data_IF_651799114460
#
_entry.id   IF_651799114460
#
_cell.length_a   1.000
_cell.length_b   1.000
_cell.length_c   1.000
_cell.angle_alpha   90.00
_cell.angle_beta   90.00
_cell.angle_gamma   90.00
#
_symmetry.space_group_name_H-M   'P 1'
#
loop_
_entity.id
_entity.type
_entity.pdbx_description
1 polymer ?
#
# COMPACT_ATOMS: atom_id res chain seq x y z
N UNK A 1 11.09 -64.34 14.20
CA UNK A 1 11.70 -63.52 14.88
C UNK A 1 12.81 -63.33 14.85
N UNK A 2 13.15 -61.65 14.60
CA UNK A 2 11.95 -59.94 15.07
C UNK A 2 13.28 -59.51 15.44
N UNK A 3 13.18 -58.16 14.68
CA UNK A 3 13.71 -56.81 14.92
C UNK A 3 15.09 -56.60 15.05
N UNK A 4 15.97 -55.17 15.21
CA UNK A 4 14.83 -54.11 14.94
C UNK A 4 16.17 -53.20 14.13
N UNK A 5 15.90 -52.46 13.30
CA UNK A 5 16.30 -51.07 12.83
C UNK A 5 15.98 -50.12 13.89
N UNK A 6 16.98 -48.79 14.00
CA UNK A 6 16.74 -47.61 14.40
C UNK A 6 17.94 -46.85 13.70
N UNK A 7 17.54 -46.28 12.52
CA UNK A 7 17.67 -44.59 12.28
C UNK A 7 16.85 -44.10 13.13
N UNK A 8 17.52 -42.76 13.69
CA UNK A 8 16.96 -41.58 13.86
C UNK A 8 18.27 -40.55 14.17
N UNK A 9 17.71 -39.17 13.46
CA UNK A 9 16.80 -38.37 13.07
C UNK A 9 17.75 -37.29 12.22
N UNK A 10 16.82 -37.01 10.65
CA UNK A 10 17.11 -35.34 10.50
C UNK A 10 16.39 -34.63 10.99
N UNK A 11 16.50 -33.98 11.16
CA UNK A 11 15.76 -32.77 12.03
C UNK A 11 14.83 -32.07 10.80
N UNK A 12 13.62 -31.66 11.13
CA UNK A 12 12.48 -31.20 10.15
C UNK A 12 12.30 -29.83 9.57
N UNK A 13 12.88 -29.82 8.28
CA UNK A 13 12.82 -28.42 7.54
C UNK A 13 11.72 -27.54 8.01
N UNK A 14 11.49 -25.91 8.27
CA UNK A 14 10.58 -25.70 8.29
C UNK A 14 9.83 -25.57 7.14
N UNK A 15 8.63 -25.22 7.25
CA UNK A 15 7.50 -25.48 5.77
C UNK A 15 7.46 -24.20 5.33
N UNK A 16 8.19 -24.22 4.31
CA UNK A 16 8.39 -22.67 3.57
C UNK A 16 6.78 -23.22 2.68
N UNK A 17 6.10 -22.33 2.80
CA UNK A 17 5.05 -22.31 1.82
C UNK A 17 5.75 -21.70 0.38
N UNK A 18 5.38 -22.47 -0.21
CA UNK A 18 6.17 -22.11 -1.39
C UNK A 18 5.39 -20.87 -2.61
N UNK A 19 6.24 -20.18 -2.96
CA UNK A 19 5.33 -19.11 -4.07
C UNK A 19 4.97 -19.96 -5.20
N UNK A 20 3.63 -19.74 -5.18
CA UNK A 20 2.50 -20.76 -6.75
C UNK A 20 3.26 -20.27 -7.66
N UNK A 21 4.00 -19.27 -7.90
CA UNK A 21 4.68 -18.63 -9.05
C UNK A 21 6.53 -18.46 -8.79
N UNK A 22 7.70 -18.93 -9.37
CA UNK A 22 9.03 -18.97 -8.99
C UNK A 22 8.81 -17.31 -9.50
N UNK A 23 10.08 -16.59 -8.64
CA UNK A 23 10.08 -15.08 -8.15
C UNK A 23 10.97 -14.62 -9.98
N UNK A 24 11.46 -15.80 -10.64
CA UNK A 24 12.06 -15.69 -12.10
C UNK A 24 10.89 -15.39 -13.06
N UNK A 25 9.75 -15.75 -13.10
CA UNK A 25 8.84 -15.66 -13.60
C UNK A 25 8.07 -14.44 -13.20
N UNK A 26 7.99 -13.81 -12.39
CA UNK A 26 7.20 -12.69 -11.98
C UNK A 26 7.78 -11.60 -12.12
N UNK A 27 9.14 -11.47 -12.11
CA UNK A 27 10.37 -10.26 -12.07
C UNK A 27 10.21 -10.72 -13.96
N UNK A 28 9.59 -11.62 -14.79
CA UNK A 28 9.37 -11.82 -16.30
C UNK A 28 8.31 -10.72 -16.65
N UNK A 29 7.29 -11.44 -15.48
CA UNK A 29 5.92 -10.69 -15.80
C UNK A 29 5.73 -9.84 -15.64
N UNK A 30 6.55 -8.67 -14.52
CA UNK A 30 6.77 -7.38 -14.81
C UNK A 30 7.62 -6.71 -15.50
N UNK A 31 8.58 -7.27 -16.10
CA UNK A 31 9.18 -6.50 -17.15
C UNK A 31 8.72 -6.46 -18.40
N UNK A 32 7.87 -7.54 -18.71
CA UNK A 32 7.25 -7.71 -19.67
C UNK A 32 5.96 -6.59 -19.53
N UNK A 33 5.42 -6.38 -18.74
CA UNK A 33 4.14 -4.93 -18.45
C UNK A 33 5.01 -3.81 -18.69
N UNK A 34 6.73 -3.83 -18.20
CA UNK A 34 6.79 -2.13 -18.47
C UNK A 34 7.79 -2.05 -19.57
N UNK A 35 7.73 -2.87 -20.36
CA UNK A 35 7.74 -2.97 -22.25
C UNK A 35 6.46 -2.48 -22.59
N UNK A 36 5.37 -2.97 -22.62
CA UNK A 36 4.24 -2.34 -22.83
C UNK A 36 4.10 -0.66 -22.67
N UNK A 37 4.28 -0.84 -21.41
CA UNK A 37 3.86 0.59 -21.28
C UNK A 37 5.43 1.52 -21.98
N UNK A 38 6.52 1.20 -21.65
CA UNK A 38 6.86 2.13 -22.41
C UNK A 38 6.91 1.93 -24.26
N UNK A 39 6.33 1.32 -24.93
CA UNK A 39 5.82 1.44 -26.15
C UNK A 39 4.76 2.13 -26.25
N UNK A 40 3.71 2.41 -25.14
CA UNK A 40 2.47 3.10 -24.98
C UNK A 40 2.99 4.38 -25.08
N UNK A 41 4.07 5.15 -24.42
CA UNK A 41 4.78 5.99 -24.13
C UNK A 41 5.67 7.12 -25.39
N UNK A 42 5.48 6.61 -26.58
CA UNK A 42 6.41 6.86 -27.33
C UNK A 42 7.86 7.11 -27.39
N UNK A 43 8.29 8.78 -28.08
CA UNK A 43 9.51 8.61 -28.20
C UNK A 43 8.85 10.01 -27.11
N UNK A 44 10.67 10.42 -26.42
CA UNK A 44 10.66 11.81 -25.64
C UNK A 44 9.73 11.49 -24.19
N UNK A 45 9.50 10.38 -24.11
CA UNK A 45 8.92 10.93 -22.61
C UNK A 45 9.91 10.46 -21.47
N UNK A 46 9.75 11.13 -20.13
CA UNK A 46 10.31 10.96 -19.02
C UNK A 46 9.99 10.32 -17.60
N UNK A 47 9.23 10.14 -17.88
CA UNK A 47 8.03 9.12 -16.69
C UNK A 47 7.01 9.03 -17.38
N UNK A 48 6.88 7.12 -17.16
CA UNK A 48 5.52 6.18 -17.69
C UNK A 48 4.93 6.18 -16.36
N UNK A 49 3.47 6.12 -15.94
CA UNK A 49 3.22 5.89 -14.69
C UNK A 49 1.90 5.23 -15.03
N UNK A 50 1.76 4.13 -14.49
CA UNK A 50 0.43 3.22 -14.51
C UNK A 50 -0.07 3.24 -13.26
N UNK A 51 -1.13 3.21 -12.69
CA UNK A 51 -2.37 2.89 -11.97
C UNK A 51 -3.27 1.80 -11.87
N UNK A 52 -3.22 0.91 -10.94
CA UNK A 52 -3.87 -0.41 -11.34
C UNK A 52 -4.57 -0.49 -10.12
N UNK A 53 -6.19 -1.05 -9.98
CA UNK A 53 -7.22 -1.21 -9.34
C UNK A 53 -8.10 -2.37 -9.49
N UNK A 54 -8.29 -3.27 -8.65
CA UNK A 54 -8.74 -4.80 -8.81
C UNK A 54 -9.58 -5.32 -8.06
N UNK A 55 -10.73 -5.43 -8.16
CA UNK A 55 -11.63 -6.49 -7.48
C UNK A 55 -12.75 -7.07 -7.88
N UNK A 56 -12.68 -7.97 -7.69
CA UNK A 56 -13.16 -9.53 -8.68
C UNK A 56 -13.17 -9.03 -9.57
N UNK A 57 -14.63 -8.65 -10.68
CA UNK A 57 -14.40 -8.33 -11.89
C UNK A 57 -14.22 -6.87 -12.30
N UNK A 58 -14.28 -6.40 -11.36
CA UNK A 58 -14.21 -4.77 -11.56
C UNK A 58 -13.01 -4.54 -11.84
N UNK A 59 -12.42 -3.74 -12.60
CA UNK A 59 -10.78 -3.37 -13.27
C UNK A 59 -10.59 -2.07 -13.44
N UNK A 60 -10.24 -1.07 -12.60
CA UNK A 60 -9.90 0.12 -13.70
C UNK A 60 -7.83 0.44 -13.70
N UNK A 61 -8.07 0.66 -14.63
CA UNK A 61 -6.03 1.00 -14.87
C UNK A 61 -6.02 2.48 -15.87
N UNK A 62 -4.78 3.14 -15.13
CA UNK A 62 -4.77 4.36 -15.83
C UNK A 62 -3.19 4.53 -16.05
N UNK A 63 -2.90 4.61 -17.45
CA UNK A 63 -1.77 5.19 -17.70
C UNK A 63 -1.53 7.03 -17.95
N UNK A 64 -0.26 7.04 -17.34
CA UNK A 64 -0.10 8.35 -17.76
C UNK A 64 1.37 8.76 -18.17
N UNK A 65 1.79 9.69 -19.51
CA UNK A 65 3.03 9.76 -19.61
C UNK A 65 3.29 11.15 -19.52
N UNK A 66 4.82 11.19 -19.16
CA UNK A 66 5.18 12.83 -19.13
C UNK A 66 6.54 12.90 -20.13
N UNK A 67 6.13 14.12 -20.64
CA UNK A 67 7.14 14.39 -21.66
C UNK A 67 8.48 14.93 -21.06
N UNK A 68 8.74 15.74 -22.20
CA UNK A 68 9.86 16.91 -21.65
C UNK A 68 9.47 18.24 -21.02
N UNK A 69 7.94 18.07 -21.09
CA UNK A 69 8.05 19.51 -20.68
C UNK A 69 7.25 19.51 -18.95
N UNK A 70 7.31 18.21 -18.67
CA UNK A 70 6.94 18.12 -17.11
C UNK A 70 5.34 17.64 -17.05
N UNK A 71 5.13 18.11 -18.18
CA UNK A 71 3.48 17.51 -18.34
C UNK A 71 2.84 16.15 -18.07
N UNK A 72 2.29 15.82 -17.70
CA UNK A 72 1.90 14.55 -17.33
C UNK A 72 0.27 14.37 -17.91
N UNK A 73 -0.10 13.37 -18.95
CA UNK A 73 -1.05 13.45 -19.87
C UNK A 73 -1.82 11.81 -19.69
N UNK A 74 -2.93 11.30 -19.84
CA UNK A 74 -3.28 10.62 -19.66
C UNK A 74 -3.32 10.43 -21.33
N UNK A 75 -2.85 8.90 -21.09
CA UNK A 75 -2.91 7.93 -22.50
C UNK A 75 -3.65 6.45 -22.01
N UNK A 76 -4.77 6.00 -23.07
CA UNK A 76 -5.20 5.15 -23.18
C UNK A 76 -4.12 3.75 -22.71
N UNK A 77 -4.86 3.01 -21.76
CA UNK A 77 -4.33 1.66 -21.16
C UNK A 77 -4.08 0.91 -22.31
N UNK A 78 -2.97 0.32 -23.13
CA UNK A 78 -3.43 -0.88 -24.01
C UNK A 78 -3.79 -2.27 -22.78
N UNK A 79 -4.20 -3.12 -23.89
CA UNK A 79 -4.62 -4.12 -23.19
C UNK A 79 -3.60 -5.21 -23.05
N UNK A 80 -2.41 -5.09 -22.84
CA UNK A 80 -1.11 -5.82 -22.77
C UNK A 80 -0.70 -5.40 -21.46
N UNK A 81 -0.94 -3.88 -21.10
CA UNK A 81 -0.44 -3.64 -19.75
C UNK A 81 -1.93 -4.00 -18.67
N UNK A 82 -2.53 -4.25 -18.98
CA UNK A 82 -3.95 -4.49 -18.07
C UNK A 82 -4.24 -5.64 -17.87
N UNK A 83 -4.16 -6.64 -18.68
CA UNK A 83 -3.75 -8.37 -18.68
C UNK A 83 -2.93 -8.16 -18.22
N UNK A 84 -1.40 -7.91 -18.49
CA UNK A 84 -0.48 -8.24 -17.80
C UNK A 84 -0.66 -7.72 -16.66
N UNK A 85 -0.55 -6.92 -16.00
CA UNK A 85 -1.22 -6.49 -14.41
C UNK A 85 -1.94 -7.39 -14.13
N UNK A 86 -3.37 -7.87 -14.63
CA UNK A 86 -3.90 -8.29 -13.80
C UNK A 86 -3.22 -10.39 -13.79
N UNK A 87 -2.23 -10.52 -14.92
CA UNK A 87 -1.69 -11.85 -14.71
C UNK A 87 -0.30 -11.96 -13.50
N UNK A 88 0.09 -10.68 -13.34
CA UNK A 88 1.23 -10.50 -12.41
C UNK A 88 0.51 -10.56 -10.45
N UNK A 89 -0.40 -9.92 -10.92
CA UNK A 89 -1.71 -9.82 -9.94
C UNK A 89 -1.70 -11.41 -8.81
N UNK A 90 -2.62 -12.15 -10.28
CA UNK A 90 -2.82 -13.65 -10.26
C UNK A 90 -1.15 -14.51 -9.41
N UNK A 91 -0.02 -14.52 -10.26
CA UNK A 91 0.97 -14.66 -10.00
C UNK A 91 1.63 -14.43 -8.56
N UNK A 92 0.86 -13.38 -7.88
CA UNK A 92 1.61 -12.66 -6.56
C UNK A 92 0.50 -13.18 -5.35
N UNK A 93 -0.84 -14.07 -5.90
CA UNK A 93 -1.74 -14.61 -4.86
C UNK A 93 -0.90 -15.16 -3.76
N UNK A 94 -1.19 -15.09 -2.68
CA UNK A 94 -0.45 -16.03 -1.28
C UNK A 94 -1.83 -16.46 -0.87
N UNK A 95 -2.15 -17.87 -0.60
CA UNK A 95 -2.82 -18.68 0.33
C UNK A 95 -3.20 -18.03 1.58
N UNK A 96 -3.93 -17.70 1.99
CA UNK A 96 -4.51 -16.97 3.32
C UNK A 96 -4.24 -15.54 3.50
N UNK A 97 -3.04 -14.65 2.80
CA UNK A 97 -3.27 -13.61 2.33
C UNK A 97 -3.74 -12.77 1.44
N UNK A 98 -4.05 -13.49 0.13
CA UNK A 98 -4.57 -13.09 -0.75
C UNK A 98 -3.52 -12.51 -1.97
N UNK A 99 -4.16 -11.43 -2.62
CA UNK A 99 -2.94 -10.23 -3.23
C UNK A 99 -3.71 -9.16 -3.23
N UNK A 100 -2.63 -8.60 -4.03
CA UNK A 100 -3.17 -6.79 -4.03
C UNK A 100 -4.12 -6.53 -4.61
N UNK A 101 -4.77 -5.03 -4.24
CA UNK A 101 -5.99 -4.74 -4.57
C UNK A 101 -5.68 -3.20 -5.61
N UNK A 102 -4.89 -2.62 -5.10
CA UNK A 102 -3.95 -1.45 -5.84
C UNK A 102 -2.68 -1.60 -5.93
N UNK A 103 -2.22 -1.06 -7.65
CA UNK A 103 -0.79 -1.19 -7.61
C UNK A 103 -0.51 0.35 -8.39
N UNK A 104 0.47 0.85 -7.70
CA UNK A 104 1.25 1.95 -9.04
C UNK A 104 2.85 1.48 -9.54
N UNK A 105 2.89 1.36 -10.97
CA UNK A 105 3.96 1.32 -11.46
C UNK A 105 4.55 2.43 -12.22
N UNK A 106 5.79 2.97 -11.84
CA UNK A 106 6.53 4.04 -12.65
C UNK A 106 7.43 3.59 -13.00
N UNK A 107 8.03 4.57 -14.60
CA UNK A 107 9.48 3.98 -15.26
C UNK A 107 10.08 5.17 -15.36
N UNK A 108 11.01 5.13 -15.50
CA UNK A 108 12.24 6.46 -15.94
C UNK A 108 13.00 6.09 -16.57
N UNK A 109 13.59 7.01 -17.62
CA UNK A 109 14.53 6.72 -18.52
C UNK A 109 16.05 6.62 -17.80
N UNK A 110 17.48 5.90 -17.51
CA UNK A 110 16.98 4.87 -18.87
C UNK A 110 16.76 3.67 -18.69
N UNK A 111 15.54 3.20 -17.84
CA UNK A 111 14.79 2.01 -17.67
C UNK A 111 14.89 1.84 -15.67
N UNK A 112 14.98 2.23 -15.36
CA UNK A 112 14.82 2.55 -14.42
C UNK A 112 13.42 2.57 -14.02
N UNK A 113 12.71 0.98 -12.90
CA UNK A 113 11.24 1.14 -12.29
C UNK A 113 11.16 0.83 -11.26
N UNK A 114 10.05 1.35 -10.60
CA UNK A 114 9.29 0.75 -9.20
C UNK A 114 8.08 0.54 -9.32
N UNK A 115 7.68 -0.39 -8.30
CA UNK A 115 6.43 -0.84 -8.81
C UNK A 115 6.32 -1.06 -6.82
N UNK A 116 4.54 -0.29 -6.69
CA UNK A 116 4.02 -0.51 -5.34
C UNK A 116 2.91 -1.14 -5.06
N UNK A 117 2.81 -2.55 -4.42
CA UNK A 117 1.73 -3.41 -4.33
C UNK A 117 0.80 -3.34 -3.09
N UNK A 118 -0.38 -2.89 -3.00
CA UNK A 118 -1.45 -2.95 -2.12
C UNK A 118 -2.60 -3.61 -1.72
N UNK A 119 -2.23 -4.35 -0.65
CA UNK A 119 -3.40 -4.88 -0.50
C UNK A 119 -4.10 -4.94 0.45
N UNK A 120 -3.98 -3.95 1.36
CA UNK A 120 -4.78 -3.64 2.72
C UNK A 120 -4.82 -2.18 2.75
N UNK A 121 -4.37 -1.60 1.43
CA UNK A 121 -4.79 -0.20 1.06
C UNK A 121 -6.30 -0.34 0.90
N UNK A 122 -7.48 1.14 0.89
CA UNK A 122 -8.58 0.88 -0.12
C UNK A 122 -8.17 1.92 -1.05
N UNK A 123 -8.56 1.55 -2.21
CA UNK A 123 -7.83 2.46 -3.61
C UNK A 123 -8.93 3.50 -3.85
N UNK A 124 -8.31 4.62 -4.44
CA UNK A 124 -9.80 5.69 -4.89
C UNK A 124 -10.12 5.19 -6.05
N UNK A 125 -11.28 4.69 -5.74
CA UNK A 125 -12.33 3.79 -7.19
C UNK A 125 -12.49 5.23 -7.71
N UNK A 126 -12.76 5.41 -9.32
CA UNK A 126 -13.39 6.40 -10.03
C UNK A 126 -15.14 6.03 -9.57
N UNK A 127 -15.72 4.40 -9.84
CA UNK A 127 -16.74 3.77 -9.77
C UNK A 127 -16.51 2.88 -9.17
N UNK A 128 -17.17 3.35 -7.53
CA UNK A 128 -17.19 2.14 -6.40
C UNK A 128 -17.87 1.01 -7.22
N UNK A 129 -16.99 -0.12 -6.91
CA UNK A 129 -17.13 -1.46 -7.34
C UNK A 129 -18.64 -2.21 -6.40
N UNK A 130 -19.45 -3.03 -6.80
CA UNK A 130 -20.61 -3.35 -6.34
C UNK A 130 -20.37 -4.51 -4.73
N UNK A 131 -20.72 -4.69 -4.15
CA UNK A 131 -20.47 -5.10 -3.11
C UNK A 131 -20.18 -6.85 -3.52
N UNK A 132 -20.87 -7.80 -4.60
CA UNK A 132 -20.77 -8.88 -4.88
C UNK A 132 -19.06 -8.76 -5.41
N UNK A 133 -18.53 -7.83 -5.77
CA UNK A 133 -17.32 -7.38 -6.51
C UNK A 133 -16.35 -8.08 -5.37
N UNK A 134 -16.65 -7.59 -4.21
CA UNK A 134 -15.01 -7.91 -2.86
C UNK A 134 -15.86 -9.20 -2.44
N UNK A 135 -16.79 -9.73 -2.51
CA UNK A 135 -16.99 -10.94 -2.17
C UNK A 135 -16.87 -12.17 -2.88
N UNK A 136 -16.22 -11.64 -4.55
CA UNK A 136 -15.97 -12.64 -5.45
C UNK A 136 -14.29 -12.46 -5.74
N UNK A 137 -13.84 -11.67 -4.83
CA UNK A 137 -12.56 -11.28 -4.26
C UNK A 137 -12.01 -11.97 -3.57
N UNK A 138 -12.89 -12.38 -2.62
CA UNK A 138 -12.28 -13.03 -1.24
C UNK A 138 -12.45 -14.31 -1.69
N UNK A 139 -13.53 -14.73 -2.88
CA UNK A 139 -13.36 -16.20 -3.27
C UNK A 139 -12.48 -16.49 -4.13
N UNK A 140 -11.78 -15.40 -4.79
CA UNK A 140 -10.71 -15.81 -5.99
C UNK A 140 -9.68 -15.91 -5.65
N UNK A 141 -9.03 -15.06 -4.23
CA UNK A 141 -8.00 -15.09 -4.08
C UNK A 141 -8.68 -14.90 -2.18
N UNK A 142 -8.49 -15.86 -1.94
CA UNK A 142 -8.59 -16.15 -0.56
C UNK A 142 -7.93 -15.45 0.75
N UNK A 143 -8.48 -14.57 1.39
CA UNK A 143 -7.75 -14.44 2.41
C UNK A 143 -7.59 -14.77 4.14
N UNK A 144 -7.28 -14.97 4.80
CA UNK A 144 -7.55 -15.18 6.55
C UNK A 144 -7.92 -14.03 7.13
N UNK A 145 -8.90 -13.96 8.19
CA UNK A 145 -10.11 -13.34 8.81
C UNK A 145 -8.75 -12.00 9.14
N UNK A 146 -7.19 -12.33 9.46
CA UNK A 146 -6.36 -11.54 10.21
C UNK A 146 -5.84 -10.91 8.84
N UNK A 147 -6.16 -11.05 7.58
CA UNK A 147 -5.61 -9.80 6.54
C UNK A 147 -6.61 -9.53 5.73
N UNK A 148 -8.11 -9.64 6.51
CA UNK A 148 -9.19 -8.76 5.49
C UNK A 148 -8.94 -7.05 6.21
N UNK A 149 -8.87 -6.86 5.59
CA UNK A 149 -8.54 -4.76 6.19
C UNK A 149 -10.51 -4.58 6.15
N UNK A 150 -10.77 -3.67 7.38
CA UNK A 150 -12.02 -3.12 7.99
C UNK A 150 -13.22 -3.00 6.45
N UNK A 151 -12.06 -1.65 6.01
CA UNK A 151 -12.90 -1.42 4.50
C UNK A 151 -13.24 -2.41 3.82
N UNK A 152 -12.66 -3.23 3.55
CA UNK A 152 -12.87 -4.12 3.27
C UNK A 152 -14.18 -5.29 3.41
N UNK A 153 -14.29 -5.83 4.37
CA UNK A 153 -15.25 -6.27 5.38
C UNK A 153 -16.31 -5.43 5.10
N UNK A 154 -16.25 -3.69 5.18
CA UNK A 154 -17.47 -3.18 5.14
C UNK A 154 -18.05 -2.94 3.68
N UNK A 155 -17.28 -2.36 2.84
CA UNK A 155 -17.28 -3.22 0.96
C UNK A 155 -17.96 -4.62 0.67
N UNK A 156 -17.66 -5.62 1.49
CA UNK A 156 -18.41 -7.07 1.44
C UNK A 156 -19.23 -7.63 1.71
N UNK A 157 -20.02 -6.85 2.69
CA UNK A 157 -21.31 -6.70 3.68
C UNK A 157 -20.59 -7.79 4.77
N UNK A 158 -19.76 -7.96 5.54
CA UNK A 158 -18.95 -9.16 6.19
C UNK A 158 -19.30 -8.25 7.52
N UNK A 159 -19.77 -9.02 8.85
CA UNK A 159 -19.45 -8.55 9.79
C UNK A 159 -17.85 -7.80 10.34
N UNK A 160 -17.88 -7.04 10.90
CA UNK A 160 -16.54 -6.19 11.52
C UNK A 160 -15.77 -7.60 12.07
N UNK A 161 -14.68 -7.19 11.86
CA UNK A 161 -13.45 -8.25 12.72
C UNK A 161 -13.96 -8.42 14.36
N UNK A 162 -13.78 -9.75 14.85
CA UNK A 162 -14.01 -9.81 16.05
C UNK A 162 -12.68 -10.01 16.36
N UNK A 163 -11.99 -8.91 17.21
CA UNK A 163 -10.92 -8.87 17.73
C UNK A 163 -10.29 -9.57 18.61
N UNK A 164 -9.43 -10.89 19.23
CA UNK A 164 -8.69 -11.34 19.52
C UNK A 164 -9.43 -11.45 21.15
N UNK A 165 -9.28 -9.72 21.52
CA UNK A 165 -9.80 -9.24 22.74
C UNK A 165 -11.30 -8.82 22.93
N UNK A 166 -12.17 -9.41 22.39
CA UNK A 166 -13.49 -9.39 22.28
C UNK A 166 -13.69 -10.96 22.55
N UNK A 167 -12.78 -12.00 21.69
CA UNK A 167 -12.57 -13.18 22.18
C UNK A 167 -12.75 -13.75 23.57
N UNK A 168 -11.65 -12.99 23.85
CA UNK A 168 -11.13 -13.25 25.09
C UNK A 168 -12.28 -12.98 26.47
N UNK A 169 -13.32 -11.72 26.87
CA UNK A 169 -14.05 -11.23 27.04
C UNK A 169 -15.64 -12.38 27.24
N UNK A 170 -15.37 -13.17 26.60
CA UNK A 170 -16.28 -14.34 26.78
C UNK A 170 -16.27 -15.66 27.69
N UNK A 171 -16.52 -15.25 28.98
CA UNK A 171 -17.50 -15.95 29.97
C UNK A 171 -17.17 -15.03 30.74
N UNK A 172 -18.44 -14.20 31.63
CA UNK A 172 -18.83 -13.89 32.94
C UNK A 172 -19.14 -15.13 33.17
N UNK A 173 -18.50 -15.23 34.65
CA UNK A 173 -18.51 -15.63 35.61
C UNK A 173 -19.99 -15.58 36.39
N UNK A 174 -21.14 -16.77 36.33
CA UNK A 174 -22.40 -16.93 37.03
C UNK A 174 -23.12 -15.38 36.97
N UNK A 175 -24.48 -15.04 36.75
CA UNK A 175 -25.00 -14.51 36.96
C UNK A 175 -25.46 -13.21 37.28
N UNK A 176 -26.45 -12.27 36.45
CA UNK A 176 -26.62 -10.93 36.30
C UNK A 176 -28.15 -11.13 37.13
N UNK A 177 -28.62 -10.72 38.44
CA UNK A 177 -29.80 -10.10 38.72
C UNK A 177 -29.98 -9.44 37.94
N UNK A 178 -31.62 -9.69 37.20
CA UNK A 178 -31.92 -8.41 37.11
C UNK A 178 -32.23 -7.28 37.60
N UNK A 179 -32.02 -6.09 37.36
CA UNK A 179 -32.68 -4.41 37.62
C UNK A 179 -34.33 -4.60 38.10
N UNK A 180 -34.84 -3.94 39.05
CA UNK A 180 -35.91 -3.49 39.37
C UNK A 180 -36.25 -2.38 37.84
N UNK A 181 -37.52 -2.35 37.35
CA UNK A 181 -37.77 -1.80 36.17
C UNK A 181 -38.30 -0.28 36.95
N UNK A 182 -37.71 0.61 36.54
CA UNK A 182 -38.25 2.36 37.04
C UNK A 182 -38.86 3.00 35.59
N UNK A 183 -40.30 3.87 35.40
CA UNK A 183 -40.68 4.13 34.58
C UNK A 183 -40.62 5.50 34.10
N UNK A 184 -41.29 6.08 33.39
CA UNK A 184 -39.92 6.97 32.29
C UNK A 184 -40.42 8.36 32.74
N UNK A 185 -39.63 8.97 32.62
CA UNK A 185 -39.28 10.73 32.72
C UNK A 185 -38.58 11.48 32.25
N UNK A 186 -38.47 12.17 30.82
CA UNK A 186 -37.18 13.55 31.51
C UNK A 186 -36.15 13.63 30.26
N UNK A 187 -36.56 14.13 29.26
CA UNK A 187 -35.32 14.47 28.15
C UNK A 187 -35.22 15.72 28.65
N UNK A 188 -33.94 16.35 28.92
CA UNK A 188 -32.92 17.06 27.60
C UNK A 188 -31.45 17.21 27.54
N UNK A 189 -30.56 17.02 26.88
CA UNK A 189 -31.13 18.00 25.42
C UNK A 189 -29.22 17.61 24.76
N UNK A 190 -29.46 17.84 23.32
CA UNK A 190 -28.58 17.19 22.47
C UNK A 190 -27.51 18.28 22.46
N UNK A 191 -25.75 17.72 22.91
CA UNK A 191 -24.79 18.71 22.26
C UNK A 191 -24.20 18.21 20.61
N UNK A 192 -23.87 19.58 19.37
CA UNK A 192 -23.51 19.28 18.10
C UNK A 192 -22.09 18.68 18.31
N UNK A 193 -22.06 17.88 17.27
CA UNK A 193 -20.35 17.50 16.91
C UNK A 193 -19.48 18.14 16.53
N UNK A 194 -18.20 18.08 17.07
CA UNK A 194 -16.66 18.85 16.50
C UNK A 194 -16.37 17.95 15.49
N UNK A 195 -16.35 18.79 14.42
CA UNK A 195 -15.23 18.12 13.17
C UNK A 195 -14.11 17.38 13.31
N UNK A 196 -13.85 16.36 12.44
CA UNK A 196 -12.53 15.67 12.61
C UNK A 196 -11.05 16.39 12.17
N UNK A 197 -10.23 16.16 13.11
CA UNK A 197 -8.67 16.86 12.91
C UNK A 197 -8.21 16.16 11.34
N UNK A 198 -7.61 17.05 10.35
CA UNK A 198 -7.03 16.90 9.31
C UNK A 198 -5.41 16.75 10.16
N UNK A 199 -4.99 15.44 9.55
CA UNK A 199 -3.82 15.32 9.31
C UNK A 199 -3.15 15.00 8.17
N UNK A 200 -1.71 15.48 8.11
CA UNK A 200 -0.69 16.47 6.83
C UNK A 200 -0.18 15.35 6.44
N UNK A 201 -0.19 14.59 5.74
CA UNK A 201 0.92 13.68 4.92
C UNK A 201 2.37 13.97 4.38
N UNK A 202 3.09 13.88 4.89
CA UNK A 202 4.56 14.65 4.53
C UNK A 202 4.96 13.91 3.23
N UNK A 203 5.93 14.26 2.07
CA UNK A 203 5.92 13.95 1.05
C UNK A 203 7.52 12.71 1.15
N UNK A 204 7.08 11.72 0.36
CA UNK A 204 7.91 11.20 0.46
C UNK A 204 9.20 11.69 -1.37
N UNK A 205 10.43 11.86 -1.13
CA UNK A 205 10.97 11.68 -2.22
C UNK A 205 11.91 10.42 -2.66
N UNK A 206 12.20 10.46 -3.52
CA UNK A 206 12.76 9.60 -4.08
C UNK A 206 14.19 8.87 -3.88
N UNK A 207 14.34 7.61 -3.13
CA UNK A 207 15.23 6.84 -2.63
C UNK A 207 15.83 6.04 -3.86
N UNK A 208 16.27 6.08 -4.68
CA UNK A 208 16.94 5.57 -5.95
C UNK A 208 18.02 4.09 -5.57
N UNK A 209 17.55 3.09 -6.28
CA UNK A 209 18.55 1.78 -5.84
C UNK A 209 17.87 0.52 -6.47
N UNK A 210 18.39 0.51 -7.95
CA UNK A 210 18.52 -0.91 -8.95
C UNK A 210 18.03 -2.05 -8.57
N UNK A 211 17.26 -2.67 -9.96
CA UNK A 211 16.89 -3.78 -9.99
C UNK A 211 17.28 -5.40 -9.16
N UNK A 212 16.08 -5.69 -8.43
CA UNK A 212 15.00 -6.75 -8.54
C UNK A 212 13.87 -6.71 -8.89
N UNK A 213 13.17 -7.78 -8.91
CA UNK A 213 11.34 -7.28 -8.68
C UNK A 213 11.16 -7.67 -6.92
N UNK A 214 10.56 -6.31 -6.72
CA UNK A 214 10.27 -5.99 -5.27
C UNK A 214 9.87 -7.02 -4.83
N UNK A 215 10.51 -7.26 -3.64
CA UNK A 215 9.93 -8.04 -2.65
C UNK A 215 8.31 -8.27 -2.56
N UNK A 216 7.61 -9.22 -2.53
CA UNK A 216 6.03 -9.23 -2.22
C UNK A 216 5.71 -8.04 -1.50
N UNK A 217 4.73 -7.35 -1.24
CA UNK A 217 4.42 -6.35 0.11
C UNK A 217 4.66 -7.19 1.33
N UNK A 218 4.49 -8.02 1.67
CA UNK A 218 4.35 -8.84 3.15
C UNK A 218 5.87 -9.51 3.49
N UNK A 219 6.80 -8.63 2.24
CA UNK A 219 7.94 -8.68 2.97
C UNK A 219 8.64 -7.71 3.90
N UNK A 220 7.73 -6.71 3.35
CA UNK A 220 8.28 -5.47 3.89
C UNK A 220 7.68 -5.11 5.14
N UNK A 221 8.54 -5.24 6.39
CA UNK A 221 7.71 -5.00 7.61
C UNK A 221 7.17 -3.70 7.53
N UNK A 222 5.66 -3.68 8.24
CA UNK A 222 5.53 -2.20 8.53
C UNK A 222 6.23 -1.42 9.28
N UNK A 223 5.95 0.37 8.89
CA UNK A 223 7.02 0.95 9.71
C UNK A 223 7.12 0.88 11.13
N UNK A 224 7.81 0.47 11.81
CA UNK A 224 7.95 -0.16 13.38
C UNK A 224 7.47 1.13 14.02
N UNK A 225 6.29 1.59 14.39
CA UNK A 225 5.83 2.51 15.48
C UNK A 225 6.66 2.13 16.61
N UNK A 226 7.39 2.27 16.78
CA UNK A 226 8.10 2.45 18.20
C UNK A 226 8.25 3.69 18.87
N UNK A 227 8.03 4.11 20.35
CA UNK A 227 7.87 5.59 20.93
C UNK A 227 8.65 6.13 21.25
N UNK A 228 9.05 7.12 21.00
CA UNK A 228 10.01 7.83 20.90
C UNK A 228 11.08 7.97 22.51
N UNK A 229 12.47 8.18 22.18
CA UNK A 229 13.36 8.53 22.86
C UNK A 229 13.81 9.88 22.64
N UNK A 230 13.39 10.55 23.75
CA UNK A 230 13.93 12.01 23.52
C UNK A 230 15.51 12.32 23.70
N UNK A 231 16.19 12.80 22.81
CA UNK A 231 17.80 13.53 23.07
C UNK A 231 17.44 14.72 23.18
N UNK A 232 17.71 15.66 24.56
CA UNK A 232 17.49 17.04 24.36
C UNK A 232 19.24 17.55 23.94
N UNK A 233 19.05 18.44 23.16
CA UNK A 233 20.86 19.29 23.08
C UNK A 233 20.17 20.57 22.76
N UNK A 234 20.92 21.83 23.49
CA UNK A 234 20.77 23.12 24.38
C UNK A 234 20.85 23.74 22.72
N UNK A 235 19.73 24.48 23.02
CA UNK A 235 19.53 25.52 21.74
C UNK A 235 20.65 26.94 21.70
N UNK A 236 20.86 27.61 20.61
CA UNK A 236 21.38 28.50 20.50
C UNK A 236 20.56 29.60 19.47
N UNK A 237 20.44 31.19 20.32
CA UNK A 237 18.97 31.89 19.72
C UNK A 237 19.86 33.10 18.44
N UNK A 238 18.85 33.29 17.41
CA UNK A 238 19.41 34.05 16.48
C UNK A 238 19.64 35.10 17.09
N UNK A 239 20.39 36.51 16.65
CA UNK A 239 20.82 37.63 16.62
C UNK A 239 21.03 38.62 15.83
N UNK A 240 20.01 39.70 15.29
CA UNK A 240 19.66 40.50 14.22
C UNK A 240 21.14 41.64 14.15
N UNK A 241 21.12 42.60 13.46
CA UNK A 241 22.53 43.11 13.15
C UNK A 241 22.61 44.07 13.98
N UNK A 242 23.93 45.13 13.06
CA UNK A 242 23.16 46.12 12.09
C UNK A 242 24.21 46.85 11.11
N UNK A 243 24.35 47.31 10.31
CA UNK A 243 25.23 47.60 9.02
C UNK A 243 25.88 49.02 10.06
N UNK A 244 26.99 49.22 9.37
CA UNK A 244 26.92 50.58 8.36
C UNK A 244 28.03 50.83 7.34
N UNK A 245 27.61 51.79 6.82
CA UNK A 245 28.46 52.89 5.56
C UNK A 245 30.00 52.69 5.06
N UNK A 246 30.29 52.12 3.60
CA UNK A 246 30.32 52.78 2.53
C UNK A 246 31.31 53.57 1.67
N UNK A 247 30.90 54.08 0.48
CA UNK A 247 31.89 53.32 -0.81
C UNK A 247 33.21 53.94 -1.31
N UNK A 248 33.53 54.17 -2.71
CA UNK A 248 33.22 53.60 -3.97
C UNK A 248 33.86 53.51 -4.56
N UNK A 249 34.12 53.11 -5.61
CA UNK A 249 35.06 53.07 -7.21
C UNK A 249 34.97 52.19 -8.62
N UNK A 250 34.80 52.73 -9.27
CA UNK A 250 34.27 51.83 -10.92
C UNK A 250 35.05 51.17 -11.66
N UNK A 251 34.34 50.73 -12.86
CA UNK A 251 35.36 50.90 -14.20
C UNK A 251 35.89 49.19 -14.94
N UNK A 252 35.32 48.44 -16.36
CA UNK A 252 34.54 48.96 -17.59
C UNK A 252 34.44 47.71 -18.01
N UNK A 253 33.35 47.65 -18.89
CA UNK A 253 32.80 46.99 -20.48
C UNK A 253 33.43 47.16 -21.30
N UNK A 254 34.23 45.89 -22.12
CA UNK A 254 33.69 46.14 -23.40
C UNK A 254 34.66 44.43 -23.43
N UNK A 255 34.18 43.59 -24.39
CA UNK A 255 33.54 44.08 -25.72
C UNK A 255 34.04 43.25 -27.14
N UNK A 256 34.40 41.77 -27.67
CA UNK A 256 34.83 41.68 -28.25
C UNK A 256 34.71 40.35 -29.13
#
# INVERSE_FOLDING_TARGET
MGGVGTGSGGGRGVTGVEPVVAQAELDRMTKAVGREMVRAAGQGWTRVRAEYRSVGRHVEADLLVTGPDGVARPVRPPAEVVDGLARLRAGMYRPGRGTWIGAVYEIEPPGTFACEFDPDVEPTWRRVPPPVGFVDELRSFPRSEEFIPDWFRARAGMPPAISAETQSAGTPPHGIPLPPATPPGGQPAAQPPQGPPVQQTPPYGPQGGRHAAPPPPWENPAPSGGPGRHAAGPGRPPASGPRPFGPPGPVDNNGR
#
